data_IF_019830380738
#
_entry.id   IF_019830380738
#
_cell.length_a   1.000
_cell.length_b   1.000
_cell.length_c   1.000
_cell.angle_alpha   90.00
_cell.angle_beta   90.00
_cell.angle_gamma   90.00
#
_symmetry.space_group_name_H-M   'P 1'
#
loop_
_entity.id
_entity.type
_entity.pdbx_description
1 polymer ?
#
# COMPACT_ATOMS: atom_id res chain seq x y z
N UNK A 1 7.34 -11.78 -0.54
CA UNK A 1 6.54 -11.45 0.53
C UNK A 1 6.38 -12.43 1.98
N UNK A 2 6.17 -13.93 1.71
CA UNK A 2 6.62 -15.00 2.23
C UNK A 2 7.42 -15.53 2.95
N UNK A 3 8.37 -14.92 2.11
CA UNK A 3 9.98 -15.29 2.72
C UNK A 3 10.15 -13.38 4.01
N UNK A 4 9.74 -12.30 3.67
CA UNK A 4 9.97 -11.43 4.52
C UNK A 4 9.33 -12.26 6.00
N UNK A 5 8.61 -12.72 5.87
CA UNK A 5 7.22 -13.10 6.69
C UNK A 5 7.53 -14.54 7.10
N UNK A 6 8.29 -15.06 6.70
CA UNK A 6 8.31 -16.60 7.20
C UNK A 6 8.57 -16.82 8.99
N UNK A 7 9.09 -15.70 9.50
CA UNK A 7 9.31 -15.80 10.95
C UNK A 7 7.76 -15.30 11.82
N UNK A 8 6.99 -14.86 10.90
CA UNK A 8 6.16 -14.22 11.79
C UNK A 8 4.65 -15.03 11.55
N UNK A 9 3.74 -15.23 12.87
CA UNK A 9 2.52 -15.52 12.15
C UNK A 9 1.95 -14.63 11.52
N UNK A 10 1.37 -15.40 10.08
CA UNK A 10 0.40 -14.67 9.31
C UNK A 10 -1.07 -14.54 9.33
N UNK A 11 -1.63 -13.77 9.03
CA UNK A 11 -3.52 -13.74 9.20
C UNK A 11 -4.00 -15.01 8.25
N UNK A 12 -3.35 -14.71 7.36
CA UNK A 12 -4.01 -15.00 5.95
C UNK A 12 -2.49 -15.96 4.87
N UNK A 13 -2.27 -17.02 4.81
CA UNK A 13 -1.44 -17.66 3.83
C UNK A 13 -1.01 -17.05 2.61
N UNK A 14 -2.07 -16.71 1.91
CA UNK A 14 -1.79 -16.02 0.37
C UNK A 14 -1.20 -14.27 0.70
N UNK A 15 -0.53 -14.07 0.16
CA UNK A 15 -0.24 -12.45 0.36
C UNK A 15 -1.35 -11.45 -0.86
N UNK A 16 -1.98 -10.78 -0.58
CA UNK A 16 -2.43 -9.76 -1.48
C UNK A 16 -1.90 -8.88 -2.60
N UNK A 17 -1.95 -9.80 -3.80
CA UNK A 17 -0.88 -9.01 -4.94
C UNK A 17 -2.16 -8.28 -6.16
N UNK A 18 -1.47 -6.83 -6.39
CA UNK A 18 -2.17 -5.80 -7.13
C UNK A 18 -0.89 -5.41 -8.20
N UNK A 19 -1.55 -5.34 -9.56
CA UNK A 19 -0.35 -4.44 -10.30
C UNK A 19 -2.04 -3.74 -11.45
N UNK A 20 -1.25 -2.49 -11.91
CA UNK A 20 -2.14 -1.76 -12.44
C UNK A 20 -0.96 -0.53 -13.68
N UNK A 21 -1.39 0.07 -14.48
CA UNK A 21 -1.05 0.68 -15.21
C UNK A 21 -1.58 2.24 -15.31
N UNK A 22 -1.52 3.35 -15.30
CA UNK A 22 -1.74 4.82 -15.39
C UNK A 22 -0.94 5.27 -16.27
N UNK A 23 -1.51 5.98 -17.62
CA UNK A 23 -0.34 7.35 -17.75
C UNK A 23 1.25 6.92 -17.79
N UNK A 24 1.54 5.71 -18.46
CA UNK A 24 2.43 4.66 -18.61
C UNK A 24 3.52 4.70 -17.22
N UNK A 25 2.67 4.51 -16.20
CA UNK A 25 3.06 4.31 -14.83
C UNK A 25 2.76 2.97 -14.27
N UNK A 26 3.66 2.38 -14.16
CA UNK A 26 3.02 0.45 -13.49
C UNK A 26 3.16 0.45 -12.00
N UNK A 27 2.25 0.00 -11.39
CA UNK A 27 2.64 0.04 -10.05
C UNK A 27 1.84 -1.05 -9.70
N UNK A 28 2.67 -1.93 -8.49
CA UNK A 28 2.88 -3.38 -8.09
C UNK A 28 2.86 -3.13 -6.60
N UNK A 29 1.85 -3.59 -6.26
CA UNK A 29 1.53 -3.61 -4.31
C UNK A 29 1.24 -5.67 -4.00
N UNK A 30 2.29 -5.95 -2.96
CA UNK A 30 1.73 -7.19 -2.46
C UNK A 30 1.68 -6.89 -0.90
N UNK A 31 1.07 -7.53 0.08
CA UNK A 31 0.61 -7.35 0.91
C UNK A 31 0.10 -7.94 1.80
N UNK A 32 0.27 -8.55 3.48
CA UNK A 32 -0.24 -9.34 4.20
C UNK A 32 0.17 -8.75 5.50
N UNK A 33 -0.56 -9.29 6.24
CA UNK A 33 -0.91 -8.89 7.66
C UNK A 33 -0.57 -10.40 8.78
N UNK A 34 0.29 -9.61 9.86
CA UNK A 34 0.63 -10.52 10.64
C UNK A 34 -0.10 -10.22 11.78
N UNK A 35 0.02 -11.35 13.00
CA UNK A 35 -0.80 -10.85 14.29
C UNK A 35 0.06 -9.84 15.31
N UNK A 36 1.61 -9.63 14.81
CA UNK A 36 2.30 -8.37 15.12
C UNK A 36 1.96 -7.49 15.21
N UNK A 37 2.91 -6.28 15.83
CA UNK A 37 2.26 -4.61 16.18
C UNK A 37 3.14 -3.99 15.46
N UNK A 38 4.28 -4.79 14.71
CA UNK A 38 5.55 -3.57 13.44
C UNK A 38 4.73 -3.64 12.15
N UNK A 39 4.97 -2.05 11.31
CA UNK A 39 4.73 -2.64 9.97
C UNK A 39 5.96 -2.60 9.61
N UNK A 40 6.27 -3.02 8.16
CA UNK A 40 7.08 -3.12 7.48
C UNK A 40 6.74 -3.24 6.43
N UNK A 41 7.03 -1.90 5.58
CA UNK A 41 7.10 -1.31 4.34
C UNK A 41 8.03 -0.89 3.70
N UNK A 42 8.29 -1.98 2.24
CA UNK A 42 9.11 -2.23 1.21
C UNK A 42 8.75 -1.46 0.14
N UNK A 43 9.58 -0.02 -0.23
CA UNK A 43 9.75 0.21 -1.81
C UNK A 43 10.63 0.70 -2.38
N UNK A 44 10.06 0.46 -3.57
CA UNK A 44 11.30 0.39 -5.10
C UNK A 44 10.70 1.27 -6.37
N UNK A 45 11.21 2.12 -6.93
CA UNK A 45 10.95 2.59 -7.97
C UNK A 45 12.03 2.42 -8.90
N UNK A 46 11.71 2.16 -10.18
CA UNK A 46 11.99 1.39 -11.60
C UNK A 46 13.66 0.52 -10.47
N UNK A 47 13.08 -0.20 -9.81
CA UNK A 47 14.13 -1.32 -9.14
C UNK A 47 14.83 -1.00 -8.30
N UNK A 48 14.88 0.42 -7.75
CA UNK A 48 15.82 1.39 -6.88
C UNK A 48 15.08 0.90 -5.20
N UNK A 49 15.63 0.50 -4.08
CA UNK A 49 15.14 0.58 -3.25
C UNK A 49 15.07 1.81 -2.26
N UNK A 50 14.03 2.16 -2.52
CA UNK A 50 13.72 3.81 -1.67
C UNK A 50 13.39 3.63 -0.12
N UNK A 51 14.65 3.79 0.35
CA UNK A 51 14.62 3.88 2.07
C UNK A 51 14.22 4.75 2.83
N UNK A 52 13.96 5.83 1.66
CA UNK A 52 13.18 6.56 2.89
C UNK A 52 11.93 7.03 2.10
N UNK A 53 11.20 5.82 1.20
CA UNK A 53 9.66 6.26 1.31
C UNK A 53 9.56 6.93 0.18
N UNK A 54 8.68 7.92 -0.42
CA UNK A 54 8.23 8.76 -1.36
C UNK A 54 6.96 8.98 -1.54
N UNK A 55 6.24 8.84 -2.98
CA UNK A 55 4.90 9.71 -3.08
C UNK A 55 4.46 8.05 -3.22
N UNK A 56 5.02 6.96 -4.03
CA UNK A 56 4.33 5.81 -4.19
C UNK A 56 3.70 5.28 -3.03
N UNK A 57 4.65 5.20 -1.89
CA UNK A 57 4.24 4.72 -0.08
C UNK A 57 2.93 6.05 0.15
N UNK A 58 3.45 7.36 0.08
CA UNK A 58 2.19 7.88 0.70
C UNK A 58 0.97 7.75 0.23
N UNK A 59 0.72 7.34 -1.53
CA UNK A 59 -0.35 7.25 -2.09
C UNK A 59 -0.87 6.20 -1.63
N UNK A 60 -0.42 5.03 -1.15
CA UNK A 60 -0.60 3.51 -0.97
C UNK A 60 -1.18 3.88 0.20
N UNK A 61 -0.31 4.31 1.47
CA UNK A 61 -1.10 4.64 2.93
C UNK A 61 -2.51 5.33 2.96
N UNK A 62 -2.25 5.97 2.29
CA UNK A 62 -3.67 6.86 1.96
C UNK A 62 -4.60 6.38 1.63
N UNK A 63 -4.53 5.13 0.54
CA UNK A 63 -5.92 4.77 -0.09
C UNK A 63 -5.75 3.28 0.65
N UNK A 64 -5.05 2.83 0.57
CA UNK A 64 -5.21 1.90 2.31
C UNK A 64 -6.32 2.17 3.36
N UNK A 65 -5.61 3.05 4.02
CA UNK A 65 -6.76 3.61 5.56
C UNK A 65 -7.86 4.16 4.70
N UNK A 66 -8.55 4.88 3.75
CA UNK A 66 -9.88 5.19 2.84
C UNK A 66 -10.45 3.88 2.36
N UNK A 67 -9.94 2.65 1.75
CA UNK A 67 -10.89 1.74 1.43
C UNK A 67 -10.85 0.76 2.53
N UNK A 68 -9.81 0.90 3.76
CA UNK A 68 -9.97 -0.03 4.64
C UNK A 68 -11.51 0.54 5.94
N UNK A 69 -11.59 1.77 5.70
CA UNK A 69 -12.57 2.48 6.31
C UNK A 69 -13.67 2.34 5.83
N UNK A 70 -13.57 2.61 4.52
CA UNK A 70 -15.05 2.70 3.74
C UNK A 70 -15.95 1.03 3.81
N UNK A 71 -14.69 -0.28 3.25
CA UNK A 71 -15.16 -1.20 3.78
C UNK A 71 -16.20 -1.59 4.82
N UNK A 72 -15.45 -1.36 6.25
CA UNK A 72 -15.48 -1.18 7.61
C UNK A 72 -17.29 -0.95 7.88
N UNK A 73 -17.18 0.05 7.22
CA UNK A 73 -18.49 1.30 6.91
C UNK A 73 -19.76 0.53 6.27
N UNK A 74 -19.35 -0.05 4.99
CA UNK A 74 -20.53 -0.75 4.40
C UNK A 74 -20.97 -2.04 4.84
N UNK A 75 -19.86 -2.69 5.49
CA UNK A 75 -20.15 -4.12 6.60
C UNK A 75 -20.72 -4.01 7.82
N UNK A 76 -20.85 -2.67 8.55
CA UNK A 76 -21.50 -2.39 9.56
C UNK A 76 -20.53 -2.75 10.96
N UNK A 77 -19.09 -2.89 10.22
CA UNK A 77 -17.67 -2.98 11.81
C UNK A 77 -17.73 -2.14 12.29
N UNK A 78 -17.82 -0.61 11.72
CA UNK A 78 -17.85 0.47 11.93
C UNK A 78 -19.24 1.35 11.88
N UNK A 79 -20.05 1.55 12.79
CA UNK A 79 -21.19 2.40 13.15
C UNK A 79 -20.91 4.11 12.70
N UNK A 80 -22.47 4.52 12.65
CA UNK A 80 -22.15 5.76 11.96
C UNK A 80 -21.21 6.54 13.63
N UNK A 81 -21.60 6.31 14.46
CA UNK A 81 -21.25 6.95 16.09
C UNK A 81 -19.48 6.93 15.85
N UNK A 82 -19.22 5.61 15.57
CA UNK A 82 -17.56 5.49 15.75
C UNK A 82 -16.24 6.29 15.00
N UNK A 83 -15.49 5.98 15.12
CA UNK A 83 -14.34 6.92 14.96
C UNK A 83 -13.81 6.26 13.67
N UNK A 84 -13.62 6.72 12.42
CA UNK A 84 -12.18 5.72 11.62
C UNK A 84 -11.31 5.54 12.03
N UNK A 85 -10.78 3.97 11.22
CA UNK A 85 -9.45 4.05 11.89
C UNK A 85 -8.49 4.56 11.37
N UNK A 86 -7.50 5.19 12.57
CA UNK A 86 -6.42 5.86 11.66
C UNK A 86 -5.27 5.19 10.85
N UNK A 87 -4.76 5.81 9.99
CA UNK A 87 -3.56 5.28 9.46
C UNK A 87 -2.76 3.90 10.35
N UNK A 88 -2.16 4.63 11.35
CA UNK A 88 -1.87 3.81 12.37
C UNK A 88 -2.30 2.56 12.56
N UNK A 89 -3.51 2.24 13.17
CA UNK A 89 -4.49 1.16 13.04
C UNK A 89 -5.04 0.84 12.21
N UNK A 90 -4.60 1.11 10.74
CA UNK A 90 -4.74 0.56 9.84
C UNK A 90 -3.69 -0.85 9.35
N UNK A 91 -2.45 0.40 10.28
CA UNK A 91 -0.57 -0.80 9.22
C UNK A 91 -0.06 -1.51 10.38
N UNK A 92 -1.21 -1.80 11.36
CA UNK A 92 -0.74 -2.53 12.41
C UNK A 92 -0.69 -3.67 12.28
N UNK A 93 0.88 -4.80 12.06
CA UNK A 93 1.01 -5.82 11.95
C UNK A 93 1.54 -6.17 10.11
N UNK A 94 0.99 -4.89 8.98
CA UNK A 94 1.24 -4.82 7.75
C UNK A 94 2.88 -5.10 7.78
N UNK A 95 2.74 -5.62 6.48
CA UNK A 95 3.86 -6.06 5.69
C UNK A 95 3.62 -5.83 4.27
N UNK A 96 3.94 -5.35 3.60
CA UNK A 96 3.91 -4.83 2.71
C UNK A 96 4.85 -3.99 0.96
N UNK A 97 5.02 -4.31 -0.10
CA UNK A 97 5.92 -3.79 -0.60
C UNK A 97 5.36 -3.26 -2.04
N UNK A 98 6.55 -2.50 -2.41
CA UNK A 98 5.31 -1.15 -3.10
C UNK A 98 6.58 -0.78 -4.52
N UNK A 99 6.23 -1.54 -5.56
CA UNK A 99 6.78 -1.17 -6.81
C UNK A 99 6.28 -0.18 -7.88
N UNK A 100 7.10 0.74 -7.83
CA UNK A 100 6.51 1.78 -9.71
C UNK A 100 7.65 1.74 -10.35
N UNK A 101 7.25 1.70 -11.53
CA UNK A 101 7.96 2.07 -12.45
C UNK A 101 7.48 2.99 -13.32
N UNK A 102 8.45 3.79 -13.73
CA UNK A 102 8.27 5.40 -13.75
C UNK A 102 9.09 5.61 -15.16
N UNK A 103 8.69 6.13 -16.38
CA UNK A 103 9.38 6.78 -17.56
C UNK A 103 10.18 7.91 -17.58
N UNK A 104 10.15 8.81 -16.12
CA UNK A 104 10.99 9.78 -15.82
C UNK A 104 10.77 10.14 -14.28
N UNK A 105 11.63 9.16 -13.63
CA UNK A 105 11.42 9.00 -11.90
C UNK A 105 12.44 10.38 -11.30
N UNK A 106 11.66 11.25 -10.63
CA UNK A 106 12.31 11.99 -9.75
C UNK A 106 12.31 11.71 -8.45
N UNK A 107 13.71 12.07 -7.79
CA UNK A 107 14.08 11.20 -6.78
C UNK A 107 14.46 12.72 -5.91
N UNK A 108 14.00 13.13 -4.33
CA UNK A 108 14.63 14.17 -3.73
C UNK A 108 16.06 13.48 -2.97
N UNK A 109 16.57 14.97 -3.41
CA UNK A 109 17.90 14.69 -2.83
C UNK A 109 18.88 14.24 -3.74
N UNK A 110 20.10 14.17 -3.62
CA UNK A 110 21.45 13.37 -4.22
C UNK A 110 21.28 11.78 -4.19
N UNK A 111 21.34 11.37 -3.02
CA UNK A 111 20.78 10.02 -3.50
C UNK A 111 18.96 9.50 -3.60
N UNK A 112 19.46 8.31 -4.38
CA UNK A 112 18.26 7.87 -4.87
C UNK A 112 17.25 7.09 -4.00
N UNK A 113 17.16 7.95 -2.67
CA UNK A 113 16.07 6.86 -1.94
C UNK A 113 14.99 7.72 -1.46
N UNK A 114 14.43 8.75 -2.00
CA UNK A 114 12.97 9.31 -2.19
C UNK A 114 12.31 9.46 -3.11
N UNK A 115 11.60 8.85 -3.40
CA UNK A 115 10.74 9.29 -5.10
C UNK A 115 9.82 10.60 -4.76
N UNK A 116 9.83 11.60 -5.34
CA UNK A 116 9.49 12.62 -5.63
C UNK A 116 8.24 13.26 -6.49
N UNK A 117 7.72 12.11 -7.05
CA UNK A 117 6.74 12.50 -8.59
C UNK A 117 5.66 12.69 -7.97
N UNK A 118 5.23 14.00 -7.89
CA UNK A 118 3.61 13.81 -7.47
C UNK A 118 2.35 13.52 -7.89
N UNK A 119 2.72 13.26 -9.00
CA UNK A 119 1.42 12.71 -10.06
C UNK A 119 1.53 11.08 -9.58
N UNK A 120 2.73 10.61 -8.78
CA UNK A 120 2.06 9.02 -8.13
C UNK A 120 1.62 8.94 -7.15
N UNK A 121 1.63 10.06 -6.10
CA UNK A 121 0.44 9.83 -4.97
C UNK A 121 -1.06 9.26 -5.56
N UNK A 122 -1.36 10.27 -6.89
CA UNK A 122 -2.83 10.25 -7.39
C UNK A 122 -2.56 8.81 -8.19
N UNK A 123 -1.83 8.10 -8.66
CA UNK A 123 -1.74 7.14 -9.32
C UNK A 123 -1.67 5.90 -9.05
N UNK A 124 -1.31 5.84 -8.29
CA UNK A 124 -1.04 4.70 -6.93
C UNK A 124 -2.22 4.71 -6.02
N UNK A 125 -2.76 5.93 -5.58
CA UNK A 125 -4.19 5.95 -4.25
C UNK A 125 -5.14 5.23 -5.77
N UNK A 126 -5.49 5.98 -7.06
CA UNK A 126 -6.37 5.36 -7.87
C UNK A 126 -6.49 3.95 -8.44
N UNK A 127 -5.31 3.07 -8.54
CA UNK A 127 -5.01 1.94 -8.69
C UNK A 127 -5.17 1.20 -7.89
N UNK A 128 -4.74 1.37 -6.82
CA UNK A 128 -4.84 0.24 -5.24
C UNK A 128 -6.66 0.60 -5.13
N UNK A 129 -7.27 1.57 -5.35
CA UNK A 129 -8.55 1.52 -4.54
C UNK A 129 -9.79 1.35 -5.39
N UNK A 130 -9.16 1.16 -6.64
CA UNK A 130 -10.04 0.25 -8.26
C UNK A 130 -9.68 -1.14 -8.23
N UNK A 131 -8.32 -1.66 -7.18
CA UNK A 131 -7.91 -3.10 -7.31
C UNK A 131 -9.02 -3.26 -5.94
N UNK A 132 -8.73 -2.24 -4.78
CA UNK A 132 -9.79 -3.39 -3.58
C UNK A 132 -11.14 -2.96 -3.85
N UNK A 133 -11.58 -2.39 -4.58
CA UNK A 133 -13.59 -2.32 -4.88
C UNK A 133 -13.39 -3.90 -5.36
N UNK A 134 -12.81 -4.24 -6.50
CA UNK A 134 -12.76 -5.12 -7.30
C UNK A 134 -12.77 -6.57 -6.02
N UNK A 135 -11.57 -6.53 -5.11
CA UNK A 135 -11.78 -7.53 -4.50
C UNK A 135 -12.45 -7.72 -3.52
N UNK A 136 -12.79 -6.45 -2.62
CA UNK A 136 -14.21 -6.33 -1.57
C UNK A 136 -15.21 -7.47 -2.24
N UNK A 137 -15.77 -7.39 -3.30
CA UNK A 137 -16.96 -8.47 -3.67
C UNK A 137 -17.07 -9.65 -3.52
N UNK A 138 -15.62 -10.15 -3.32
CA UNK A 138 -15.11 -11.64 -3.16
C UNK A 138 -15.06 -12.04 -1.83
N UNK A 139 -14.59 -10.92 -0.77
CA UNK A 139 -14.37 -11.73 0.17
C UNK A 139 -15.73 -11.71 0.96
#
# INVERSE_FOLDING_TARGET
>A
MKYINENKDVIFDEPIYTDGEMDGISVEVAMQYTTGYHETVMSFANNIHTHEGGTHEQGFRTALTRVINDYARQNKILKEKDDNLTGDDVREGLTAIISVKHPNPQFEGQTKTKLGNSEVVKITNRLFSAFFLLRSKYL
#
